data_IF_960471421945
#
_entry.id   IF_960471421945
#
_cell.length_a   1.000
_cell.length_b   1.000
_cell.length_c   1.000
_cell.angle_alpha   90.00
_cell.angle_beta   90.00
_cell.angle_gamma   90.00
#
_symmetry.space_group_name_H-M   'P 1'
#
loop_
_entity.id
_entity.type
_entity.pdbx_description
1 polymer ?
#
# COMPACT_ATOMS: atom_id res chain seq x y z
N UNK A 1 30.25 -25.77 -5.69
CA UNK A 1 29.36 -25.03 -3.90
C UNK A 1 29.47 -23.76 -4.07
N UNK A 2 28.04 -22.93 -4.23
CA UNK A 2 28.23 -21.31 -4.45
C UNK A 2 27.31 -20.86 -3.64
N UNK A 3 27.97 -19.73 -3.30
CA UNK A 3 26.73 -19.18 -2.34
C UNK A 3 25.54 -18.07 -3.07
N UNK A 4 23.92 -18.55 -3.21
CA UNK A 4 23.23 -17.64 -3.89
C UNK A 4 21.97 -18.23 -2.81
N UNK A 5 22.32 -18.53 -1.58
CA UNK A 5 20.72 -18.23 -0.74
C UNK A 5 21.02 -17.06 0.46
N UNK A 6 21.19 -16.10 0.71
CA UNK A 6 20.66 -15.10 1.42
C UNK A 6 20.72 -13.20 1.22
N UNK A 7 19.58 -13.13 0.76
CA UNK A 7 19.06 -11.53 0.74
C UNK A 7 17.63 -11.47 -0.07
N UNK A 8 17.00 -12.19 0.68
CA UNK A 8 15.16 -11.38 0.23
C UNK A 8 14.28 -11.40 1.49
N UNK A 9 14.85 -10.71 2.88
CA UNK A 9 13.73 -10.55 3.38
C UNK A 9 14.51 -9.14 3.57
N UNK A 10 13.67 -8.24 3.49
CA UNK A 10 13.09 -7.01 3.98
C UNK A 10 12.48 -5.97 3.10
N UNK A 11 11.16 -5.55 3.16
CA UNK A 11 10.44 -4.72 2.38
C UNK A 11 9.75 -4.46 1.58
N UNK A 12 8.48 -4.42 1.15
CA UNK A 12 7.76 -4.67 -0.15
C UNK A 12 7.61 -5.90 -1.06
N UNK A 13 6.41 -6.50 -0.59
CA UNK A 13 4.93 -7.55 -1.57
C UNK A 13 5.58 -6.82 -3.02
N UNK A 14 6.66 -7.35 -3.80
CA UNK A 14 6.63 -6.74 -5.02
C UNK A 14 6.01 -7.89 -5.58
N UNK A 15 4.66 -8.54 -5.83
CA UNK A 15 4.31 -9.51 -6.42
C UNK A 15 4.95 -9.63 -7.89
N UNK A 16 6.05 -10.42 -8.42
CA UNK A 16 6.23 -10.26 -9.68
C UNK A 16 5.86 -10.65 -10.94
N UNK A 17 4.73 -9.61 -11.07
CA UNK A 17 4.56 -9.66 -12.65
C UNK A 17 5.14 -9.91 -13.73
N UNK A 18 4.36 -10.91 -14.27
CA UNK A 18 5.02 -12.35 -15.27
C UNK A 18 4.62 -12.49 -16.46
N UNK A 19 4.44 -12.05 -17.94
CA UNK A 19 4.15 -12.45 -18.74
C UNK A 19 4.55 -14.00 -19.29
N UNK A 20 3.90 -15.17 -18.75
CA UNK A 20 4.00 -16.55 -19.25
C UNK A 20 3.13 -17.01 -20.88
N UNK A 21 3.92 -17.24 -21.42
CA UNK A 21 3.62 -18.38 -22.78
C UNK A 21 3.92 -19.37 -22.60
N UNK A 22 3.21 -20.69 -22.61
CA UNK A 22 3.26 -21.98 -23.37
C UNK A 22 2.70 -22.59 -24.42
N UNK A 23 3.70 -23.55 -25.19
CA UNK A 23 4.03 -23.76 -26.41
C UNK A 23 4.25 -22.23 -27.73
N UNK A 24 4.19 -22.48 -28.92
CA UNK A 24 4.96 -21.36 -30.21
C UNK A 24 4.37 -19.89 -29.89
N UNK A 25 5.55 -19.01 -29.83
CA UNK A 25 6.04 -17.68 -29.84
C UNK A 25 4.11 -17.07 -29.98
N UNK A 26 3.58 -17.02 -28.73
CA UNK A 26 2.29 -16.71 -28.81
C UNK A 26 1.93 -15.30 -27.32
N UNK A 27 1.01 -14.56 -27.47
CA UNK A 27 1.29 -13.34 -26.60
C UNK A 27 0.03 -13.44 -26.48
N UNK A 28 -1.15 -13.02 -24.98
CA UNK A 28 -1.97 -12.80 -24.98
C UNK A 28 -2.76 -11.68 -25.19
N UNK A 29 -2.35 -10.58 -26.04
CA UNK A 29 -2.19 -9.46 -26.49
C UNK A 29 -1.98 -8.67 -24.75
N UNK A 30 -1.97 -7.15 -24.87
CA UNK A 30 -1.58 -6.20 -23.98
C UNK A 30 -2.27 -5.58 -24.32
N UNK A 31 -3.51 -4.93 -22.75
CA UNK A 31 -4.33 -4.15 -23.13
C UNK A 31 -3.47 -2.36 -22.90
N UNK A 32 -4.77 -1.35 -22.72
CA UNK A 32 -4.03 -0.01 -22.46
C UNK A 32 -3.40 -0.04 -21.39
N UNK A 33 -3.14 -0.76 -20.21
CA UNK A 33 -3.08 -0.32 -18.26
C UNK A 33 -3.40 0.64 -18.09
N UNK A 34 -4.66 1.17 -18.52
CA UNK A 34 -5.53 2.04 -17.20
C UNK A 34 -6.16 1.76 -16.31
N UNK A 35 -6.04 2.52 -15.27
CA UNK A 35 -6.72 2.42 -14.14
C UNK A 35 -8.11 4.48 -14.62
N UNK A 36 -8.76 3.14 -14.53
CA UNK A 36 -9.96 4.47 -14.50
C UNK A 36 -11.26 4.40 -12.93
N UNK A 37 -11.74 5.50 -13.09
CA UNK A 37 -13.50 5.20 -11.85
C UNK A 37 -14.15 4.51 -12.61
N UNK A 38 -15.27 3.24 -12.08
CA UNK A 38 -16.14 3.28 -12.86
C UNK A 38 -17.56 2.98 -11.80
N UNK A 39 -18.53 3.77 -12.33
CA UNK A 39 -19.69 3.26 -11.00
C UNK A 39 -20.04 1.82 -11.09
N UNK A 40 -20.85 1.82 -10.17
CA UNK A 40 -21.15 0.61 -9.62
C UNK A 40 -22.32 -0.43 -10.94
N UNK A 41 -23.16 0.59 -11.30
CA UNK A 41 -23.99 0.07 -12.11
C UNK A 41 -23.67 0.13 -13.23
N UNK A 42 -22.54 1.02 -14.03
CA UNK A 42 -22.19 1.25 -15.09
C UNK A 42 -21.28 -0.39 -15.70
N UNK A 43 -21.46 -0.37 -17.33
CA UNK A 43 -20.91 -1.52 -17.64
C UNK A 43 -19.46 -0.64 -18.11
N UNK A 44 -18.16 -1.59 -18.22
CA UNK A 44 -16.87 -1.44 -18.60
C UNK A 44 -17.01 -0.91 -20.05
N UNK A 45 -16.42 -0.29 -20.67
CA UNK A 45 -15.99 -0.34 -21.55
C UNK A 45 -15.41 -1.36 -22.47
N UNK A 46 -15.52 -1.87 -23.82
CA UNK A 46 -15.09 -2.94 -24.50
C UNK A 46 -13.42 -2.75 -24.28
N UNK A 47 -12.93 -3.56 -23.59
CA UNK A 47 -10.89 -3.57 -23.71
C UNK A 47 -10.57 -3.09 -24.91
N UNK A 48 -9.66 -2.12 -25.04
CA UNK A 48 -8.99 -2.32 -26.04
C UNK A 48 -7.51 -2.32 -26.52
N UNK A 49 -7.49 -3.40 -26.82
CA UNK A 49 -5.28 -4.06 -27.09
C UNK A 49 -5.00 -2.92 -28.25
N UNK A 50 -3.36 -2.79 -26.76
CA UNK A 50 -2.36 -1.80 -27.41
C UNK A 50 -1.66 -2.59 -28.50
N UNK A 51 -1.29 -4.38 -28.14
CA UNK A 51 -0.66 -5.35 -28.72
C UNK A 51 -2.15 -6.29 -28.80
N UNK A 52 -2.57 -6.97 -30.28
CA UNK A 52 -3.04 -7.95 -30.41
C UNK A 52 -2.85 -9.04 -29.98
N UNK A 53 -3.27 -10.31 -29.28
CA UNK A 53 -3.57 -11.26 -28.98
C UNK A 53 -2.53 -11.98 -30.15
N UNK A 54 -1.49 -13.66 -30.31
CA UNK A 54 -1.02 -13.98 -31.32
C UNK A 54 -0.92 -14.77 -30.77
N UNK A 55 -0.78 -16.26 -31.58
CA UNK A 55 -0.50 -17.73 -31.24
C UNK A 55 -1.64 -18.32 -31.23
N UNK A 56 -2.54 -18.02 -30.43
CA UNK A 56 -3.46 -19.46 -29.91
C UNK A 56 -4.74 -18.73 -30.71
N UNK A 57 -5.68 -20.04 -30.44
CA UNK A 57 -7.10 -19.86 -31.30
C UNK A 57 -7.98 -18.84 -30.32
N UNK A 58 -7.77 -18.85 -29.39
CA UNK A 58 -8.91 -18.47 -28.66
C UNK A 58 -8.37 -17.65 -27.28
N UNK A 59 -9.23 -16.34 -27.23
CA UNK A 59 -8.34 -15.25 -26.44
C UNK A 59 -9.90 -14.83 -25.91
N UNK A 60 -10.21 -15.07 -24.12
CA UNK A 60 -10.98 -14.35 -23.52
C UNK A 60 -10.30 -13.41 -22.20
N UNK A 61 -10.96 -13.32 -21.66
CA UNK A 61 -11.23 -11.91 -20.02
C UNK A 61 -11.29 -12.68 -19.06
N UNK A 62 -10.23 -13.06 -18.47
CA UNK A 62 -10.09 -12.90 -17.13
C UNK A 62 -10.89 -11.69 -16.46
N UNK A 63 -11.42 -11.64 -15.27
CA UNK A 63 -11.77 -10.43 -14.52
C UNK A 63 -11.27 -11.15 -12.87
N UNK A 64 -10.60 -10.08 -12.64
CA UNK A 64 -9.90 -9.93 -11.55
C UNK A 64 -10.47 -9.37 -10.45
N UNK A 65 -10.82 -9.52 -8.93
CA UNK A 65 -11.28 -8.17 -7.68
C UNK A 65 -9.69 -8.60 -7.42
N UNK A 66 -8.99 -7.01 -7.91
CA UNK A 66 -7.47 -6.84 -7.56
C UNK A 66 -7.21 -6.61 -6.06
N UNK A 67 -8.21 -6.10 -5.07
CA UNK A 67 -8.27 -5.41 -3.68
C UNK A 67 -8.60 -6.98 -3.04
N UNK A 68 -9.16 -8.24 -3.50
CA UNK A 68 -8.98 -9.35 -2.78
C UNK A 68 -8.06 -10.36 -2.97
N UNK A 69 -7.01 -10.99 -2.09
CA UNK A 69 -6.63 -11.78 -2.31
C UNK A 69 -7.07 -13.64 -2.22
N UNK A 70 -7.22 -14.18 -3.56
CA UNK A 70 -7.50 -15.71 -3.46
C UNK A 70 -7.14 -16.67 -2.32
N UNK A 71 -7.68 -17.00 -2.42
CA UNK A 71 -7.40 -18.43 -1.16
C UNK A 71 -6.41 -19.05 -1.06
N UNK A 72 -5.80 -19.49 -1.87
CA UNK A 72 -4.68 -19.80 -2.49
C UNK A 72 -3.10 -18.79 -1.82
N UNK A 73 -3.64 -17.77 -1.32
CA UNK A 73 -2.25 -16.51 -1.09
C UNK A 73 -1.47 -15.72 -2.14
N UNK A 74 -1.82 -16.30 -3.50
CA UNK A 74 -0.95 -15.99 -4.75
C UNK A 74 -0.68 -14.63 -5.51
N UNK A 75 -2.28 -14.30 -5.19
CA UNK A 75 -2.21 -13.32 -5.90
C UNK A 75 -4.05 -12.87 -5.95
N UNK A 76 -4.42 -11.53 -6.61
CA UNK A 76 -5.75 -10.98 -6.68
C UNK A 76 -6.92 -12.50 -7.22
N UNK A 77 -7.94 -12.71 -6.74
CA UNK A 77 -8.86 -13.53 -6.93
C UNK A 77 -9.89 -13.28 -8.47
N UNK A 78 -9.41 -14.50 -8.92
CA UNK A 78 -10.73 -14.63 -10.48
C UNK A 78 -12.19 -14.77 -9.61
N UNK A 79 -12.91 -13.89 -10.31
CA UNK A 79 -13.89 -13.69 -9.95
C UNK A 79 -15.01 -14.93 -10.86
N UNK A 80 -14.59 -14.44 -12.62
CA UNK A 80 -15.21 -14.96 -13.57
C UNK A 80 -14.38 -14.86 -15.08
N UNK A 81 -14.86 -15.44 -15.95
CA UNK A 81 -14.15 -15.20 -17.71
C UNK A 81 -15.47 -14.46 -18.16
N UNK A 82 -15.01 -13.80 -19.28
CA UNK A 82 -16.15 -13.17 -20.28
C UNK A 82 -15.06 -13.03 -21.41
N UNK A 83 -16.03 -13.01 -22.90
CA UNK A 83 -15.52 -13.37 -24.14
C UNK A 83 -15.20 -11.88 -24.45
N UNK A 84 -15.56 -11.36 -24.27
CA UNK A 84 -15.68 -9.43 -24.38
C UNK A 84 -14.90 -8.68 -23.20
N UNK A 85 -15.21 -8.79 -22.48
CA UNK A 85 -14.15 -8.08 -21.22
C UNK A 85 -15.57 -6.90 -20.57
N UNK A 86 -16.41 -7.00 -21.06
CA UNK A 86 -17.24 -5.99 -20.72
C UNK A 86 -17.86 -6.80 -19.06
N UNK A 87 -18.30 -5.97 -18.61
CA UNK A 87 -18.61 -6.65 -16.97
C UNK A 87 -19.32 -4.97 -16.30
N UNK A 88 -20.73 -5.87 -15.53
CA UNK A 88 -21.43 -4.68 -14.59
C UNK A 88 -20.76 -5.01 -13.16
N UNK A 89 -20.20 -4.15 -12.82
CA UNK A 89 -19.85 -4.86 -10.90
C UNK A 89 -20.98 -5.24 -10.14
N UNK A 90 -21.94 -4.62 -10.43
CA UNK A 90 -23.13 -4.89 -9.68
C UNK A 90 -23.27 -6.32 -9.87
N UNK A 91 -23.40 -7.03 -10.95
CA UNK A 91 -23.59 -8.21 -11.14
C UNK A 91 -22.76 -9.16 -10.62
N UNK A 92 -21.33 -8.84 -10.40
CA UNK A 92 -20.09 -9.34 -9.39
C UNK A 92 -20.50 -9.58 -8.32
N UNK A 93 -21.24 -8.40 -7.31
CA UNK A 93 -21.63 -8.51 -5.90
C UNK A 93 -20.70 -7.77 -5.63
N UNK A 94 -19.81 -6.80 -5.98
CA UNK A 94 -19.06 -5.66 -5.91
C UNK A 94 -19.73 -4.20 -5.48
N UNK A 95 -19.28 -3.78 -4.77
CA UNK A 95 -19.25 -2.10 -4.16
C UNK A 95 -18.31 -1.47 -4.18
N UNK A 96 -18.74 -0.42 -3.90
CA UNK A 96 -17.49 0.93 -3.35
C UNK A 96 -16.59 0.50 -2.85
N UNK A 97 -15.18 1.23 -3.27
CA UNK A 97 -13.76 0.78 -2.82
C UNK A 97 -13.61 -0.81 -3.65
N UNK A 98 -14.23 -1.69 -4.08
CA UNK A 98 -13.60 -2.83 -4.66
C UNK A 98 -12.79 -2.29 -5.97
N UNK A 99 -11.71 -3.12 -5.95
CA UNK A 99 -10.53 -2.80 -7.30
C UNK A 99 -10.87 -3.75 -8.28
N UNK A 100 -11.07 -3.90 -9.36
CA UNK A 100 -10.75 -4.94 -10.52
C UNK A 100 -10.09 -4.07 -11.15
N UNK A 101 -9.97 -5.93 -12.12
CA UNK A 101 -8.94 -5.99 -13.16
C UNK A 101 -9.63 -6.69 -14.58
N UNK A 102 -9.79 -6.23 -15.42
CA UNK A 102 -9.72 -6.97 -17.02
C UNK A 102 -8.17 -7.69 -17.92
N UNK A 103 -8.31 -8.94 -17.33
CA UNK A 103 -7.27 -9.58 -18.06
C UNK A 103 -6.86 -10.38 -19.20
N UNK A 104 -6.36 -9.91 -20.41
CA UNK A 104 -6.76 -11.07 -21.68
C UNK A 104 -5.78 -12.39 -21.24
N UNK A 105 -6.57 -13.51 -21.43
CA UNK A 105 -5.93 -14.73 -21.15
C UNK A 105 -6.33 -15.51 -22.84
N UNK A 106 -5.10 -15.95 -23.53
CA UNK A 106 -4.99 -17.03 -24.49
C UNK A 106 -4.85 -18.55 -24.10
N UNK A 107 -5.72 -19.21 -24.94
CA UNK A 107 -5.30 -20.79 -24.90
C UNK A 107 -5.82 -21.60 -25.94
N UNK A 108 -5.98 -22.65 -26.39
CA UNK A 108 -6.63 -23.48 -26.97
C UNK A 108 -7.04 -24.87 -26.82
N UNK A 109 -8.42 -24.09 -26.89
CA UNK A 109 -9.90 -25.00 -26.17
C UNK A 109 -9.67 -26.49 -27.04
N UNK A 110 -9.44 -26.57 -27.90
CA UNK A 110 -9.35 -28.03 -28.92
C UNK A 110 -8.51 -28.87 -27.93
N UNK A 111 -7.40 -28.29 -27.84
CA UNK A 111 -6.72 -29.15 -26.89
C UNK A 111 -7.13 -29.91 -25.87
N UNK A 112 -7.29 -28.86 -25.03
CA UNK A 112 -8.64 -29.00 -23.59
C UNK A 112 -9.50 -29.84 -24.21
N UNK A 113 -10.40 -29.47 -24.81
CA UNK A 113 -11.33 -30.33 -25.31
C UNK A 113 -10.89 -32.23 -25.67
N UNK A 114 -10.12 -32.37 -26.30
CA UNK A 114 -9.31 -33.44 -27.12
C UNK A 114 -8.53 -34.10 -25.78
N UNK A 115 -7.88 -33.57 -24.55
CA UNK A 115 -7.56 -34.34 -23.56
C UNK A 115 -8.79 -34.83 -22.77
N UNK A 116 -9.96 -33.94 -22.09
CA UNK A 116 -11.37 -34.44 -21.95
C UNK A 116 -11.68 -35.54 -22.82
N UNK A 117 -11.97 -35.39 -24.05
CA UNK A 117 -12.61 -36.32 -24.54
C UNK A 117 -11.64 -37.87 -24.82
N UNK A 118 -10.26 -37.73 -24.85
CA UNK A 118 -9.01 -38.93 -24.49
C UNK A 118 -9.98 -39.41 -23.23
N UNK A 119 -9.53 -38.98 -22.10
CA UNK A 119 -9.59 -39.48 -20.67
C UNK A 119 -11.14 -39.81 -20.60
N UNK A 120 -12.15 -39.46 -21.22
CA UNK A 120 -13.60 -39.71 -20.81
C UNK A 120 -13.90 -40.82 -21.35
N UNK A 121 -13.88 -41.35 -23.18
CA UNK A 121 -14.40 -41.86 -24.03
C UNK A 121 -13.41 -42.54 -24.44
N UNK A 122 -11.87 -43.13 -24.80
CA UNK A 122 -11.10 -43.87 -25.38
C UNK A 122 -10.45 -44.76 -24.35
N UNK A 123 -9.70 -45.97 -24.62
CA UNK A 123 -9.12 -46.92 -23.86
C UNK A 123 -7.72 -46.66 -24.01
N UNK A 124 -7.62 -47.13 -22.61
CA UNK A 124 -5.74 -46.87 -22.20
C UNK A 124 -5.33 -48.30 -23.32
N UNK A 125 -6.11 -49.56 -22.67
CA UNK A 125 -5.61 -50.85 -23.16
C UNK A 125 -6.97 -51.49 -23.33
N UNK A 126 -7.26 -52.10 -24.12
CA UNK A 126 -8.04 -53.15 -24.42
C UNK A 126 -8.86 -53.46 -22.92
N UNK A 127 -10.59 -52.95 -22.64
CA UNK A 127 -11.05 -53.19 -21.02
C UNK A 127 -10.61 -52.69 -20.32
N UNK A 128 -9.65 -52.11 -20.47
CA UNK A 128 -8.99 -50.37 -19.58
C UNK A 128 -9.31 -49.07 -20.02
N UNK A 129 -10.47 -48.55 -19.39
CA UNK A 129 -10.37 -47.72 -20.19
C UNK A 129 -9.80 -46.06 -19.47
N UNK A 130 -9.19 -45.18 -20.00
CA UNK A 130 -8.59 -43.36 -19.87
C UNK A 130 -8.83 -43.43 -18.31
N UNK A 131 -10.44 -43.38 -17.94
CA UNK A 131 -10.55 -43.40 -16.62
C UNK A 131 -9.98 -44.14 -15.34
N UNK A 132 -10.18 -45.02 -15.83
CA UNK A 132 -10.07 -46.03 -15.10
C UNK A 132 -7.72 -46.35 -14.87
N UNK A 133 -7.53 -45.83 -16.00
CA UNK A 133 -6.02 -45.59 -15.75
C UNK A 133 -6.09 -44.47 -15.01
N UNK A 134 -6.39 -43.13 -15.44
CA UNK A 134 -5.99 -41.95 -14.95
C UNK A 134 -6.39 -41.57 -13.58
N UNK A 135 -7.10 -43.19 -12.81
CA UNK A 135 -7.43 -43.10 -11.61
C UNK A 135 -6.60 -43.27 -10.52
N UNK A 136 -4.97 -43.53 -11.38
CA UNK A 136 -4.41 -44.36 -10.76
C UNK A 136 -3.49 -42.98 -10.11
N UNK A 137 -3.36 -41.73 -10.71
CA UNK A 137 -2.89 -41.09 -10.69
C UNK A 137 -3.68 -39.70 -9.71
N UNK A 138 -4.81 -39.94 -10.15
CA UNK A 138 -6.31 -38.89 -9.81
C UNK A 138 -7.38 -39.53 -9.75
N UNK A 139 -7.48 -40.28 -7.79
CA UNK A 139 -8.43 -40.51 -7.55
C UNK A 139 -9.92 -40.26 -7.55
N UNK A 140 -10.91 -40.93 -8.34
CA UNK A 140 -12.00 -39.76 -8.36
C UNK A 140 -11.82 -38.93 -9.95
N UNK A 141 -10.80 -38.64 -10.58
CA UNK A 141 -10.85 -37.66 -11.60
C UNK A 141 -12.13 -37.88 -12.33
N UNK A 142 -12.83 -39.01 -12.51
CA UNK A 142 -13.83 -39.02 -13.76
C UNK A 142 -15.28 -39.00 -13.06
N UNK A 143 -15.42 -39.41 -11.82
CA UNK A 143 -16.09 -39.05 -10.84
C UNK A 143 -16.67 -37.62 -10.69
N UNK A 144 -15.28 -37.04 -10.67
CA UNK A 144 -15.20 -35.60 -10.41
C UNK A 144 -15.80 -34.61 -11.39
N UNK A 145 -14.99 -35.08 -12.54
CA UNK A 145 -16.03 -34.27 -14.35
C UNK A 145 -17.37 -34.52 -14.37
N UNK A 146 -17.83 -35.94 -14.42
CA UNK A 146 -18.98 -36.22 -14.01
C UNK A 146 -20.33 -35.57 -13.42
N UNK A 147 -19.52 -35.82 -12.06
CA UNK A 147 -20.39 -34.48 -10.40
C UNK A 147 -20.84 -33.48 -11.41
N UNK A 148 -19.40 -32.58 -12.03
CA UNK A 148 -19.39 -31.26 -12.28
C UNK A 148 -20.33 -31.08 -14.17
N UNK A 149 -20.50 -32.24 -14.54
CA UNK A 149 -21.67 -32.40 -15.61
C UNK A 149 -20.49 -32.23 -17.10
N UNK A 150 -19.26 -32.61 -16.80
CA UNK A 150 -18.53 -32.66 -18.24
C UNK A 150 -18.57 -33.87 -18.47
N UNK A 151 -19.04 -34.24 -19.34
CA UNK A 151 -19.21 -35.91 -19.96
C UNK A 151 -18.26 -36.35 -21.04
N UNK A 152 -17.80 -35.09 -21.70
CA UNK A 152 -17.20 -34.60 -22.80
C UNK A 152 -16.08 -33.80 -23.20
N UNK A 153 -15.27 -33.53 -23.91
CA UNK A 153 -14.89 -32.50 -24.19
C UNK A 153 -15.75 -31.31 -24.63
N UNK A 154 -16.99 -31.50 -25.30
CA UNK A 154 -18.02 -31.02 -25.74
C UNK A 154 -18.66 -29.68 -24.83
N UNK A 155 -18.33 -30.22 -23.42
CA UNK A 155 -19.08 -29.57 -22.29
C UNK A 155 -18.20 -28.51 -21.81
N UNK A 156 -16.86 -27.88 -22.38
CA UNK A 156 -15.74 -26.92 -22.12
C UNK A 156 -15.96 -26.03 -23.38
N UNK A 157 -16.50 -24.84 -23.00
CA UNK A 157 -17.25 -24.56 -23.98
C UNK A 157 -16.47 -22.52 -24.05
N UNK A 158 -16.25 -22.53 -22.62
CA UNK A 158 -15.34 -20.89 -22.55
C UNK A 158 -14.27 -21.36 -21.77
N UNK A 159 -13.36 -20.12 -21.27
CA UNK A 159 -12.80 -20.24 -20.16
C UNK A 159 -12.91 -20.00 -18.48
N UNK A 160 -14.25 -20.56 -18.53
CA UNK A 160 -14.93 -20.41 -17.21
C UNK A 160 -15.12 -21.99 -16.77
N UNK A 161 -15.42 -22.46 -18.23
CA UNK A 161 -15.40 -24.33 -17.52
C UNK A 161 -14.18 -24.60 -17.93
N UNK A 162 -12.68 -24.04 -17.91
CA UNK A 162 -11.55 -24.12 -18.31
C UNK A 162 -10.83 -24.07 -16.55
N UNK A 163 -11.40 -23.27 -16.19
CA UNK A 163 -10.81 -22.86 -14.26
C UNK A 163 -11.88 -23.74 -13.62
N UNK A 164 -12.99 -24.49 -14.04
CA UNK A 164 -13.43 -25.60 -13.03
C UNK A 164 -12.69 -26.64 -13.47
N UNK A 165 -12.84 -26.92 -14.70
CA UNK A 165 -11.83 -28.17 -14.80
C UNK A 165 -10.43 -28.27 -14.24
N UNK A 166 -9.81 -27.24 -14.11
CA UNK A 166 -8.30 -26.97 -13.44
C UNK A 166 -8.79 -27.11 -11.86
N UNK A 167 -10.18 -26.84 -11.31
CA UNK A 167 -10.29 -27.55 -10.10
C UNK A 167 -10.41 -28.66 -9.92
N UNK A 168 -11.24 -29.23 -10.60
CA UNK A 168 -11.09 -30.53 -10.69
C UNK A 168 -9.99 -31.71 -10.17
N UNK A 169 -9.07 -31.45 -11.17
CA UNK A 169 -7.55 -31.39 -11.22
C UNK A 169 -6.84 -32.09 -10.72
N UNK A 170 -7.05 -30.07 -9.72
CA UNK A 170 -6.21 -30.40 -8.53
C UNK A 170 -6.75 -31.12 -6.82
N UNK A 171 -8.11 -31.52 -7.22
CA UNK A 171 -9.11 -32.15 -6.05
C UNK A 171 -9.78 -30.67 -5.70
N UNK A 172 -9.66 -29.06 -5.69
CA UNK A 172 -9.83 -28.05 -5.55
C UNK A 172 -11.72 -27.73 -5.57
N UNK A 173 -12.73 -27.49 -4.96
CA UNK A 173 -14.04 -26.98 -5.12
C UNK A 173 -13.85 -25.34 -4.60
N UNK A 174 -12.74 -24.70 -4.81
CA UNK A 174 -12.61 -23.25 -4.49
C UNK A 174 -12.93 -22.37 -6.27
N UNK A 175 -13.73 -21.92 -6.26
CA UNK A 175 -13.76 -20.96 -7.57
C UNK A 175 -12.78 -19.52 -6.85
N UNK A 176 -12.47 -19.57 -5.86
CA UNK A 176 -11.36 -18.64 -5.70
C UNK A 176 -10.03 -18.90 -5.72
N UNK A 177 -9.26 -18.75 -6.92
CA UNK A 177 -7.87 -18.99 -7.31
C UNK A 177 -7.79 -17.84 -8.03
N UNK A 178 -6.02 -17.58 -8.14
CA UNK A 178 -5.46 -16.44 -8.42
C UNK A 178 -5.05 -17.34 -10.53
N UNK A 179 -4.85 -16.02 -10.70
CA UNK A 179 -4.33 -16.18 -12.40
C UNK A 179 -2.81 -16.94 -12.15
N UNK A 180 -2.00 -17.22 -11.11
CA UNK A 180 -1.41 -17.69 -10.63
C UNK A 180 -1.33 -19.03 -10.40
N UNK A 181 -2.57 -19.72 -9.58
CA UNK A 181 -3.05 -20.95 -9.70
C UNK A 181 -3.22 -21.63 -10.75
N UNK A 182 -3.95 -20.75 -11.39
CA UNK A 182 -4.84 -21.04 -12.85
C UNK A 182 -3.19 -21.79 -13.74
N UNK A 183 -2.54 -21.05 -13.44
CA UNK A 183 -1.55 -21.29 -15.11
C UNK A 183 -0.55 -21.98 -13.91
N UNK A 184 -0.24 -22.50 -12.74
CA UNK A 184 0.60 -23.33 -12.66
C UNK A 184 -0.38 -25.13 -12.49
N UNK A 185 -1.67 -24.96 -12.32
CA UNK A 185 -2.07 -25.84 -12.87
C UNK A 185 -2.27 -26.84 -13.47
N UNK A 186 -2.20 -25.68 -15.16
CA UNK A 186 -2.00 -25.97 -16.34
C UNK A 186 -0.88 -26.27 -16.58
N UNK A 187 0.16 -26.00 -16.05
CA UNK A 187 1.82 -26.57 -16.12
C UNK A 187 1.67 -28.16 -15.60
N UNK A 188 0.78 -28.74 -14.14
CA UNK A 188 0.87 -29.60 -13.86
C UNK A 188 0.39 -30.68 -14.51
N UNK A 189 -0.52 -30.40 -14.92
CA UNK A 189 -1.47 -31.06 -16.02
C UNK A 189 -0.22 -31.52 -17.16
N UNK A 190 0.37 -30.64 -17.78
CA UNK A 190 1.02 -30.56 -19.18
C UNK A 190 2.22 -32.01 -18.78
N UNK A 191 2.49 -31.79 -17.60
CA UNK A 191 3.37 -32.55 -16.80
C UNK A 191 2.70 -33.80 -16.54
N UNK A 192 1.28 -34.04 -16.50
CA UNK A 192 0.46 -35.18 -16.41
C UNK A 192 0.04 -35.29 -17.53
N UNK A 193 -0.19 -34.95 -18.39
CA UNK A 193 -0.39 -35.28 -20.71
C UNK A 193 0.72 -36.25 -20.37
N UNK A 194 2.07 -36.24 -20.53
CA UNK A 194 2.87 -36.38 -20.52
C UNK A 194 2.97 -38.24 -20.01
N UNK A 195 2.49 -38.18 -19.09
CA UNK A 195 2.08 -39.52 -17.91
C UNK A 195 1.08 -40.56 -18.84
N UNK A 196 -0.42 -39.64 -19.14
CA UNK A 196 -1.29 -40.11 -19.31
C UNK A 196 -1.22 -41.11 -21.09
N UNK A 197 0.38 -40.31 -21.75
CA UNK A 197 0.54 -41.10 -22.73
C UNK A 197 -0.61 -40.87 -23.98
N UNK A 198 -1.35 -42.49 -24.15
CA UNK A 198 -2.56 -42.01 -25.73
C UNK A 198 -3.52 -41.86 -25.04
N UNK A 199 -3.86 -41.63 -23.38
CA UNK A 199 -5.18 -41.31 -23.25
C UNK A 199 -5.39 -39.50 -23.34
N UNK A 200 -4.25 -39.06 -23.58
CA UNK A 200 -4.03 -37.10 -23.52
C UNK A 200 -5.06 -37.14 -25.40
N UNK A 201 -5.13 -37.75 -25.91
CA UNK A 201 -5.51 -38.01 -27.70
C UNK A 201 -4.65 -37.49 -28.50
N UNK A 202 -3.26 -37.92 -27.91
CA UNK A 202 -2.31 -36.98 -28.81
C UNK A 202 -1.70 -35.74 -28.46
N UNK A 203 -2.04 -35.16 -27.52
CA UNK A 203 -1.67 -33.91 -27.37
C UNK A 203 -0.63 -34.48 -26.03
N UNK A 204 0.00 -33.26 -26.49
CA UNK A 204 1.62 -32.84 -25.64
C UNK A 204 1.68 -32.58 -24.42
N UNK A 205 0.98 -31.38 -24.95
CA UNK A 205 0.97 -29.77 -24.41
C UNK A 205 -0.05 -29.13 -24.34
N UNK A 206 -1.17 -28.56 -23.30
CA UNK A 206 -1.47 -27.89 -23.35
C UNK A 206 -1.46 -26.54 -23.42
N UNK A 207 -1.69 -25.26 -24.68
CA UNK A 207 -1.03 -24.34 -24.60
C UNK A 207 -1.97 -23.02 -24.10
N UNK A 208 -0.94 -21.99 -23.18
CA UNK A 208 -1.91 -20.97 -23.29
C UNK A 208 -0.63 -19.63 -22.88
N UNK A 209 -1.42 -18.49 -22.56
CA UNK A 209 -0.98 -17.29 -23.13
C UNK A 209 -1.16 -16.33 -21.88
N UNK A 210 -0.47 -15.59 -21.18
CA UNK A 210 -1.26 -14.88 -19.81
C UNK A 210 0.04 -13.50 -20.06
N UNK A 211 -0.70 -12.30 -19.38
CA UNK A 211 0.35 -11.02 -19.01
C UNK A 211 -0.73 -10.29 -17.62
N UNK A 212 0.34 -10.75 -16.44
CA UNK A 212 -0.35 -10.09 -15.32
C UNK A 212 0.01 -8.84 -14.95
N UNK A 213 1.07 -8.09 -15.87
CA UNK A 213 1.96 -6.54 -15.54
C UNK A 213 0.38 -5.58 -15.89
N UNK A 214 1.03 -4.89 -15.07
CA UNK A 214 0.11 -3.64 -15.02
C UNK A 214 -0.03 -3.00 -16.32
N UNK A 215 0.84 -3.37 -17.25
CA UNK A 215 0.37 -2.89 -18.60
C UNK A 215 -0.36 -3.90 -19.71
N UNK A 216 -0.84 -4.73 -19.10
CA UNK A 216 -1.26 -6.04 -19.47
C UNK A 216 -3.09 -5.94 -19.58
N UNK A 217 -3.51 -5.20 -18.38
CA UNK A 217 -4.51 -4.85 -17.66
C UNK A 217 -4.71 -3.99 -17.45
N UNK A 218 -6.53 -3.28 -17.64
CA UNK A 218 -7.55 -2.31 -17.69
C UNK A 218 -8.10 -2.47 -16.25
N UNK A 219 -7.58 -1.50 -15.56
CA UNK A 219 -8.03 -1.85 -13.95
C UNK A 219 -8.75 -0.72 -14.01
N UNK A 220 -9.91 -1.03 -12.97
CA UNK A 220 -10.99 -0.22 -12.35
C UNK A 220 -11.46 0.18 -10.92
N UNK A 221 -10.98 0.93 -10.05
CA UNK A 221 -11.59 1.47 -8.74
C UNK A 221 -13.07 1.78 -8.83
N UNK A 222 -14.12 0.82 -8.47
CA UNK A 222 -15.76 1.26 -8.25
C UNK A 222 -15.76 2.15 -7.27
N UNK A 223 -16.25 3.07 -7.56
CA UNK A 223 -16.60 4.32 -7.26
C UNK A 223 -18.12 5.19 -7.28
N UNK A 224 -18.46 5.89 -6.24
CA UNK A 224 -19.61 6.63 -6.40
C UNK A 224 -19.76 7.98 -7.46
N UNK A 225 -20.88 8.35 -7.98
CA UNK A 225 -20.79 9.36 -8.86
C UNK A 225 -19.96 10.37 -7.99
N UNK A 226 -19.83 11.47 -8.24
CA UNK A 226 -18.63 12.62 -8.35
C UNK A 226 -17.69 12.27 -7.06
N UNK A 227 -17.46 11.13 -6.87
CA UNK A 227 -16.15 10.60 -6.40
C UNK A 227 -14.63 11.36 -5.98
N UNK A 228 -14.32 11.59 -4.96
CA UNK A 228 -12.84 12.04 -4.50
C UNK A 228 -12.13 10.91 -4.90
N UNK A 229 -11.22 11.54 -5.50
CA UNK A 229 -10.08 10.32 -6.98
C UNK A 229 -8.70 10.95 -5.50
N UNK A 230 -8.48 12.15 -5.32
CA UNK A 230 -7.50 12.70 -4.47
C UNK A 230 -7.79 12.98 -2.80
N UNK A 231 -7.31 12.27 -1.81
CA UNK A 231 -6.98 12.99 -0.78
C UNK A 231 -5.83 13.11 -0.38
N UNK A 232 -5.91 14.47 0.65
CA UNK A 232 -4.31 14.70 1.41
C UNK A 232 -4.42 15.33 2.43
N UNK A 233 -3.91 15.20 3.65
CA UNK A 233 -4.02 15.63 4.98
C UNK A 233 -2.76 16.64 4.86
N UNK A 234 -2.97 18.24 5.08
CA UNK A 234 -1.44 18.87 5.36
C UNK A 234 -0.46 18.99 5.58
N UNK A 235 -0.75 17.60 6.88
CA UNK A 235 0.35 17.41 7.69
C UNK A 235 0.76 15.80 7.63
N UNK A 236 2.19 15.53 7.15
CA UNK A 236 2.37 14.23 7.13
C UNK A 236 2.38 13.89 8.85
N UNK A 237 3.61 14.30 9.64
CA UNK A 237 3.60 14.21 11.12
C UNK A 237 3.10 15.16 11.68
N UNK A 238 2.15 15.06 13.27
CA UNK A 238 2.05 15.48 13.97
C UNK A 238 2.37 15.23 15.29
N UNK A 239 2.97 16.10 15.79
CA UNK A 239 3.61 15.85 17.10
C UNK A 239 2.53 17.40 18.52
N UNK A 240 2.03 16.11 19.28
CA UNK A 240 0.82 17.08 20.66
C UNK A 240 1.28 16.62 21.68
N UNK A 241 1.16 17.49 22.22
CA UNK A 241 1.34 17.09 24.35
C UNK A 241 0.37 16.09 24.84
N UNK A 242 1.02 15.53 25.72
CA UNK A 242 -0.15 14.61 26.51
C UNK A 242 -1.13 15.74 27.14
N UNK A 243 -2.50 14.88 26.78
CA UNK A 243 -3.43 14.98 26.54
C UNK A 243 -3.73 16.33 25.78
N UNK A 244 -3.20 17.24 24.68
CA UNK A 244 -2.85 17.57 23.77
C UNK A 244 -4.21 17.99 22.96
N UNK A 245 -4.47 18.89 22.26
CA UNK A 245 -5.20 18.59 20.97
C UNK A 245 -4.91 19.35 19.89
N UNK A 246 -5.01 18.84 18.58
CA UNK A 246 -4.72 19.35 17.46
C UNK A 246 -5.79 19.15 16.44
N UNK A 247 -5.79 19.79 15.11
CA UNK A 247 -6.49 19.70 14.24
C UNK A 247 -5.99 19.21 12.67
N UNK A 248 -6.33 18.15 12.20
CA UNK A 248 -5.37 18.08 10.83
C UNK A 248 -6.66 18.41 10.11
N UNK A 249 -6.11 19.14 8.88
CA UNK A 249 -6.73 19.88 7.61
C UNK A 249 -6.75 18.48 6.55
N UNK A 250 -7.43 18.02 6.28
CA UNK A 250 -7.38 17.18 5.03
C UNK A 250 -8.39 18.45 3.88
N UNK A 251 -8.04 18.17 2.96
CA UNK A 251 -8.49 18.33 1.49
C UNK A 251 -8.77 17.30 0.19
N UNK A 252 -9.46 17.42 -0.27
CA UNK A 252 -9.89 16.30 -1.18
C UNK A 252 -10.84 16.93 -2.62
N UNK A 253 -10.29 16.25 -3.85
CA UNK A 253 -10.86 16.25 -5.28
C UNK A 253 -11.40 15.11 -5.90
N UNK A 254 -12.28 15.38 -6.63
CA UNK A 254 -13.30 16.97 -6.95
C UNK A 254 -13.90 17.17 -5.78
N UNK A 255 -14.36 18.10 -5.16
CA UNK A 255 -14.92 18.44 -3.65
C UNK A 255 -16.37 19.00 -3.86
N UNK A 256 -17.21 17.89 -4.17
CA UNK A 256 -18.59 17.63 -4.42
C UNK A 256 -18.72 18.72 -3.18
N UNK A 257 -20.48 19.19 -2.91
CA UNK A 257 -20.61 20.34 -1.92
C UNK A 257 -21.21 19.14 -0.77
N UNK A 258 -21.39 18.13 -0.87
CA UNK A 258 -21.96 16.54 -0.25
C UNK A 258 -20.87 15.71 0.51
N UNK A 259 -19.52 16.11 -0.15
CA UNK A 259 -18.37 14.92 0.28
C UNK A 259 -17.85 15.69 1.97
N UNK A 260 -17.11 14.57 2.11
CA UNK A 260 -16.73 14.53 3.68
C UNK A 260 -15.69 13.77 3.73
N UNK A 261 -14.46 14.10 4.96
CA UNK A 261 -13.54 13.22 5.15
C UNK A 261 -13.45 12.22 6.27
N UNK A 262 -13.77 11.26 6.33
CA UNK A 262 -13.80 10.07 7.34
C UNK A 262 -12.61 9.96 8.08
N UNK A 263 -12.53 9.87 9.51
CA UNK A 263 -11.23 10.06 10.12
C UNK A 263 -11.31 8.86 10.51
N UNK A 264 -10.34 7.64 10.70
CA UNK A 264 -9.97 6.18 11.27
C UNK A 264 -8.53 6.89 12.31
N UNK A 265 -8.40 6.02 13.13
CA UNK A 265 -6.86 5.43 14.00
C UNK A 265 -7.27 4.01 13.50
N UNK A 266 -6.12 3.38 13.23
CA UNK A 266 -5.49 2.40 12.46
C UNK A 266 -4.96 1.74 13.45
N UNK A 267 -4.50 1.95 14.38
CA UNK A 267 -3.42 1.22 15.12
C UNK A 267 -4.48 1.04 16.85
N UNK A 268 -4.53 -0.32 16.48
CA UNK A 268 -5.76 -1.05 17.52
C UNK A 268 -5.19 -0.48 19.18
N UNK A 269 -5.71 -0.34 20.02
CA UNK A 269 -4.85 0.05 21.27
C UNK A 269 -4.56 1.68 21.12
N UNK A 270 -4.45 2.35 20.66
CA UNK A 270 -4.36 3.44 20.64
C UNK A 270 -4.63 4.34 21.15
N UNK A 271 -4.25 5.28 23.07
CA UNK A 271 -4.90 6.33 23.21
C UNK A 271 -5.30 7.28 22.94
N UNK A 272 -4.65 7.74 21.01
CA UNK A 272 -5.17 8.55 20.42
C UNK A 272 -6.51 8.75 19.83
N UNK A 273 -7.14 9.40 20.00
CA UNK A 273 -8.61 9.67 19.00
C UNK A 273 -9.03 10.62 17.89
N UNK A 274 -9.45 10.60 16.96
CA UNK A 274 -9.85 11.21 16.30
C UNK A 274 -11.34 11.56 15.86
N UNK A 275 -11.78 12.58 15.75
CA UNK A 275 -13.41 12.90 15.62
C UNK A 275 -13.75 13.06 13.73
N UNK A 276 -14.81 13.32 13.83
CA UNK A 276 -15.00 13.85 12.48
C UNK A 276 -14.94 14.78 11.68
N UNK A 277 -14.25 15.80 12.32
CA UNK A 277 -14.12 17.04 11.70
C UNK A 277 -12.48 16.79 11.82
N UNK A 278 -11.78 15.84 12.37
CA UNK A 278 -10.41 15.99 12.14
C UNK A 278 -9.34 16.51 13.33
N UNK A 279 -9.93 16.82 14.66
CA UNK A 279 -9.58 16.75 15.96
C UNK A 279 -9.25 15.95 16.06
N UNK A 280 -7.98 15.59 16.59
CA UNK A 280 -6.87 14.55 17.34
C UNK A 280 -7.01 15.26 18.59
N UNK A 281 -7.05 14.06 19.25
CA UNK A 281 -6.88 14.23 20.99
C UNK A 281 -5.68 13.27 21.37
N UNK A 282 -4.62 13.42 22.06
CA UNK A 282 -3.31 12.73 22.21
C UNK A 282 -3.75 12.39 23.68
N UNK A 283 -2.89 10.38 24.00
CA UNK A 283 -3.53 10.24 25.62
C UNK A 283 -2.64 11.17 26.50
N UNK A 284 -2.90 10.30 27.76
CA UNK A 284 -1.75 10.81 29.19
C UNK A 284 -0.28 10.32 28.86
N UNK A 285 0.28 9.05 28.00
CA UNK A 285 1.64 9.12 27.79
C UNK A 285 2.23 8.66 26.46
N UNK A 286 3.07 8.80 25.96
CA UNK A 286 3.94 8.70 24.52
C UNK A 286 3.11 7.61 24.04
N UNK A 287 2.59 7.98 23.05
CA UNK A 287 1.80 7.01 21.85
C UNK A 287 2.31 7.89 20.54
N UNK A 288 1.82 6.74 19.39
CA UNK A 288 1.84 6.93 17.99
C UNK A 288 0.78 6.29 17.21
N UNK A 289 0.30 7.10 16.58
CA UNK A 289 -0.85 6.23 15.84
C UNK A 289 -0.76 6.64 14.47
N UNK A 290 -1.22 6.53 13.30
CA UNK A 290 -1.51 6.45 12.21
C UNK A 290 -2.88 6.90 11.98
N UNK A 291 -2.88 8.39 11.49
CA UNK A 291 -4.76 8.97 11.65
C UNK A 291 -4.70 8.63 9.62
N UNK A 292 -5.95 7.95 9.38
CA UNK A 292 -6.06 7.93 7.59
C UNK A 292 -7.67 8.67 7.73
N UNK A 293 -7.19 9.74 6.35
CA UNK A 293 -8.51 10.37 5.80
C UNK A 293 -8.92 9.68 5.06
N UNK A 294 -10.16 9.17 5.05
CA UNK A 294 -10.61 8.70 3.41
C UNK A 294 -11.86 9.73 3.31
N UNK A 295 -12.33 9.84 1.66
CA UNK A 295 -13.29 10.43 1.45
C UNK A 295 -14.85 9.44 1.67
N UNK A 296 -15.51 9.97 2.02
CA UNK A 296 -16.95 9.19 2.33
C UNK A 296 -17.40 8.77 1.07
N UNK A 297 -17.29 9.80 -0.15
CA UNK A 297 -17.34 8.96 -1.56
C UNK A 297 -16.54 8.69 -2.51
N UNK A 298 -15.39 8.24 -1.81
CA UNK A 298 -14.53 7.74 -2.67
C UNK A 298 -13.28 6.82 -1.90
N UNK A 299 -12.64 6.20 -2.29
CA UNK A 299 -11.62 5.29 -2.09
C UNK A 299 -10.05 6.04 -1.85
N UNK A 300 -10.14 7.02 -2.52
CA UNK A 300 -8.91 7.85 -1.98
C UNK A 300 -9.23 8.25 -0.21
N UNK A 301 -7.28 7.56 -0.29
CA UNK A 301 -7.20 8.12 1.17
C UNK A 301 -5.68 8.41 1.60
N UNK A 302 -5.73 9.53 2.42
CA UNK A 302 -4.26 9.91 3.02
C UNK A 302 -3.89 9.23 4.60
N UNK A 303 -2.71 9.34 4.88
CA UNK A 303 -2.19 9.03 6.30
C UNK A 303 -1.14 10.00 6.92
N UNK A 304 -1.46 10.65 8.27
CA UNK A 304 -0.48 11.26 8.49
C UNK A 304 -0.75 10.54 9.98
N UNK A 305 0.65 10.88 10.18
CA UNK A 305 1.24 9.79 11.71
C UNK A 305 1.17 11.16 12.64
N UNK A 306 0.62 10.61 14.16
CA UNK A 306 0.28 11.43 15.17
C UNK A 306 1.32 11.03 16.25
N UNK A 307 2.14 12.04 16.81
CA UNK A 307 2.99 11.42 18.06
C UNK A 307 2.58 12.22 19.32
N UNK A 308 1.67 11.67 20.48
CA UNK A 308 2.06 12.26 21.67
C UNK A 308 3.84 12.17 22.19
N UNK A 309 4.10 13.70 22.44
CA UNK A 309 5.31 13.31 22.77
C UNK A 309 5.31 14.22 24.00
N UNK A 310 5.78 13.71 25.37
CA UNK A 310 5.78 14.28 26.40
C UNK A 310 6.58 15.55 26.46
N UNK A 311 7.82 15.81 26.17
CA UNK A 311 8.81 16.62 25.34
C UNK A 311 8.11 18.08 25.97
N UNK A 312 6.86 17.91 24.81
CA UNK A 312 6.37 19.49 24.31
C UNK A 312 5.22 19.74 25.36
N UNK A 313 5.07 19.10 26.61
CA UNK A 313 4.49 19.40 28.13
C UNK A 313 5.83 20.09 28.72
N UNK A 314 7.14 19.90 28.38
CA UNK A 314 7.93 21.01 28.66
C UNK A 314 7.95 22.03 27.94
N UNK A 315 6.88 23.06 27.78
CA UNK A 315 6.38 24.25 27.30
C UNK A 315 6.71 25.00 28.57
N UNK A 316 7.91 25.83 29.25
CA UNK A 316 8.11 26.85 29.83
C UNK A 316 7.80 26.89 31.19
N UNK A 317 8.85 26.29 32.08
CA UNK A 317 8.77 26.52 33.16
C UNK A 317 8.14 27.96 33.43
N UNK A 318 7.14 28.58 34.14
CA UNK A 318 6.47 30.25 34.13
C UNK A 318 7.82 30.94 34.37
N UNK A 319 9.21 30.97 33.76
CA UNK A 319 10.04 32.46 33.96
C UNK A 319 9.11 33.18 33.36
N UNK A 320 9.70 34.04 33.84
CA UNK A 320 9.01 35.84 33.80
C UNK A 320 10.00 36.33 33.07
N UNK A 321 9.65 36.87 31.75
CA UNK A 321 10.59 37.62 31.09
C UNK A 321 11.38 38.83 31.61
N UNK A 322 12.53 38.34 31.45
CA UNK A 322 13.80 39.25 31.80
C UNK A 322 14.03 40.13 31.18
N UNK A 323 13.99 41.38 30.40
CA UNK A 323 14.53 42.65 29.15
C UNK A 323 15.91 42.26 30.02
N UNK A 324 16.52 42.11 28.54
CA UNK A 324 18.11 42.73 29.08
C UNK A 324 18.70 43.94 27.95
N UNK A 325 19.43 44.92 28.46
CA UNK A 325 19.78 45.94 27.63
C UNK A 325 21.51 46.07 27.70
N UNK A 326 21.85 45.90 26.51
CA UNK A 326 23.55 46.09 26.27
C UNK A 326 24.04 47.05 25.87
N UNK A 327 24.82 47.26 26.46
CA UNK A 327 26.08 48.34 25.65
C UNK A 327 27.75 47.80 25.93
N UNK A 328 28.03 48.54 25.04
CA UNK A 328 27.65 48.75 24.13
C UNK A 328 27.28 47.74 23.05
N UNK A 329 26.66 47.52 21.84
CA UNK A 329 26.59 46.51 20.94
C UNK A 329 25.82 47.05 19.97
N UNK A 330 26.76 46.76 18.71
CA UNK A 330 28.53 46.29 18.70
C UNK A 330 29.19 46.04 19.82
N UNK A 331 30.38 45.63 20.55
CA UNK A 331 31.24 45.87 21.26
C UNK A 331 32.44 44.60 20.81
N UNK A 332 33.46 45.96 21.37
CA UNK A 332 35.10 45.67 21.32
C UNK A 332 35.70 44.68 21.96
N UNK A 333 35.91 45.36 23.26
CA UNK A 333 36.41 44.55 24.65
C UNK A 333 35.26 44.13 26.06
N UNK A 334 34.60 45.04 26.25
CA UNK A 334 33.77 44.56 26.99
C UNK A 334 32.10 45.06 26.94
N UNK A 335 31.49 43.70 27.15
CA UNK A 335 29.85 43.65 27.04
C UNK A 335 29.09 44.02 28.31
N UNK A 336 28.58 45.36 28.54
CA UNK A 336 28.01 45.36 29.61
C UNK A 336 26.53 45.27 29.82
N UNK A 337 25.92 44.02 30.82
CA UNK A 337 24.40 44.27 30.64
C UNK A 337 24.17 43.96 31.84
N UNK A 338 22.80 44.81 31.76
CA UNK A 338 21.48 45.71 32.38
C UNK A 338 20.35 44.94 32.58
N UNK A 339 19.69 44.29 33.30
CA UNK A 339 18.54 43.51 34.08
C UNK A 339 18.12 44.03 35.41
N UNK A 340 16.63 43.64 35.17
CA UNK A 340 15.83 43.46 36.82
C UNK A 340 16.35 41.96 37.03
N UNK A 341 16.49 41.78 38.06
CA UNK A 341 16.75 40.81 38.85
C UNK A 341 16.15 40.62 39.98
N UNK A 342 15.66 39.81 40.44
CA UNK A 342 15.23 39.04 42.11
C UNK A 342 16.30 38.56 42.77
N UNK A 343 15.90 38.26 44.10
CA UNK A 343 17.36 37.53 44.74
C UNK A 343 17.52 35.99 44.49
N UNK A 344 18.49 35.74 43.35
CA UNK A 344 18.60 34.03 43.11
C UNK A 344 19.52 34.20 42.86
N UNK A 345 20.11 32.58 42.41
CA UNK A 345 21.84 32.43 41.73
C UNK A 345 20.60 32.89 40.17
N UNK A 346 21.83 33.35 39.42
CA UNK A 346 21.55 32.79 37.73
C UNK A 346 23.19 32.72 37.25
N UNK A 347 22.29 31.80 35.52
CA UNK A 347 23.45 31.60 35.05
C UNK A 347 23.72 32.56 33.81
N UNK A 348 24.29 32.81 33.47
CA UNK A 348 24.54 33.99 31.99
C UNK A 348 25.72 32.81 31.25
N UNK A 349 25.25 33.06 29.79
CA UNK A 349 25.63 32.26 28.93
C UNK A 349 25.34 33.24 27.83
N UNK A 350 26.98 33.19 26.71
CA UNK A 350 27.10 33.92 25.80
C UNK A 350 27.19 32.58 24.54
N UNK A 351 26.34 32.24 23.76
CA UNK A 351 26.33 31.69 22.89
C UNK A 351 26.49 31.69 21.40
N UNK A 352 27.41 31.08 20.66
CA UNK A 352 27.51 31.52 19.18
C UNK A 352 26.49 30.84 18.08
N UNK A 353 26.65 31.55 16.95
CA UNK A 353 25.61 30.75 16.32
C UNK A 353 25.80 29.53 15.60
N UNK A 354 27.02 28.53 16.10
CA UNK A 354 27.04 26.98 16.64
C UNK A 354 26.33 26.31 17.34
N UNK A 355 25.81 27.36 18.40
CA UNK A 355 25.23 26.75 19.93
C UNK A 355 26.51 26.59 20.85
N UNK A 356 27.89 26.39 20.59
CA UNK A 356 29.15 26.95 21.37
C UNK A 356 28.60 28.03 22.02
N UNK A 357 29.18 27.54 23.37
CA UNK A 357 29.16 28.37 24.30
C UNK A 357 30.61 29.11 24.98
N UNK A 358 30.77 30.12 24.14
CA UNK A 358 32.14 30.90 24.40
C UNK A 358 32.31 31.61 25.81
N UNK A 359 31.65 32.14 26.24
CA UNK A 359 31.22 32.14 27.91
C UNK A 359 30.21 32.41 28.83
N UNK A 360 30.55 31.36 30.06
CA UNK A 360 29.23 31.68 31.00
C UNK A 360 29.95 31.76 32.41
N UNK A 361 28.86 32.23 33.23
CA UNK A 361 28.84 32.73 34.52
C UNK A 361 27.87 32.38 35.40
N UNK A 362 28.17 32.43 36.89
CA UNK A 362 27.23 31.82 37.92
C UNK A 362 27.31 33.07 38.56
N UNK A 363 26.05 33.74 38.75
CA UNK A 363 26.09 35.10 39.80
C UNK A 363 25.05 34.59 41.09
N UNK A 364 25.64 35.48 41.79
CA UNK A 364 24.33 35.25 43.05
C UNK A 364 23.89 37.10 43.01
N UNK A 365 22.79 37.32 42.71
CA UNK A 365 22.05 38.95 42.39
C UNK A 365 21.03 38.80 43.39
N UNK A 366 21.39 40.08 44.05
CA UNK A 366 19.95 40.79 44.42
C UNK A 366 18.91 41.19 44.06
N UNK A 367 17.30 41.19 45.13
CA UNK A 367 16.82 42.23 43.84
C UNK A 367 17.07 43.88 43.73
N UNK A 368 17.01 44.16 42.55
CA UNK A 368 16.92 45.41 42.13
C UNK A 368 17.76 45.23 40.33
N UNK A 369 18.11 46.56 40.47
CA UNK A 369 18.68 46.68 38.58
C UNK A 369 20.14 45.85 38.59
N UNK A 370 20.51 45.14 38.11
CA UNK A 370 21.77 44.41 38.20
C UNK A 370 23.00 44.99 36.59
N UNK A 371 23.78 45.10 37.33
CA UNK A 371 24.67 45.29 35.99
C UNK A 371 25.66 44.20 35.79
N UNK A 372 25.98 43.45 35.09
CA UNK A 372 27.36 42.34 34.63
C UNK A 372 28.08 42.55 33.91
N UNK A 373 28.92 42.62 33.85
CA UNK A 373 30.13 42.94 32.38
C UNK A 373 31.23 41.57 32.20
N UNK A 374 31.03 41.67 30.75
CA UNK A 374 31.84 40.00 29.85
C UNK A 374 32.69 41.05 29.41
N UNK A 375 33.79 40.13 30.14
CA UNK A 375 35.14 40.61 29.13
C UNK A 375 35.10 39.52 28.14
N UNK A 376 35.58 40.10 26.79
CA UNK A 376 35.78 39.66 25.58
C UNK A 376 37.31 39.20 25.02
N UNK A 377 38.31 39.19 26.22
CA UNK A 377 39.53 38.99 25.54
C UNK A 377 39.39 37.66 24.95
N UNK A 378 38.79 36.31 25.05
CA UNK A 378 38.52 35.02 24.43
C UNK A 378 37.41 35.10 23.48
N UNK A 379 36.54 35.57 23.37
CA UNK A 379 35.52 35.82 22.26
C UNK A 379 35.53 36.55 20.84
N UNK A 380 35.64 35.94 19.75
CA UNK A 380 36.27 35.86 18.50
C UNK A 380 35.05 36.88 18.27
N UNK A 381 35.62 37.44 16.98
CA UNK A 381 33.95 38.82 16.57
C UNK A 381 32.95 38.01 15.78
N UNK A 382 31.66 38.03 15.87
CA UNK A 382 30.89 37.37 15.65
C UNK A 382 29.31 37.90 16.38
N UNK A 383 28.63 36.92 15.47
CA UNK A 383 27.39 37.18 16.41
C UNK A 383 27.23 36.19 17.33
N UNK A 384 26.26 36.32 18.49
CA UNK A 384 26.07 35.83 19.35
C UNK A 384 24.57 36.18 19.84
N UNK A 385 23.98 34.90 21.02
CA UNK A 385 22.89 35.14 21.70
C UNK A 385 23.33 34.97 22.98
N UNK A 386 23.28 35.63 23.92
CA UNK A 386 23.34 36.45 24.93
C UNK A 386 22.14 35.77 26.23
N UNK A 387 22.21 34.74 26.92
CA UNK A 387 20.81 33.98 27.69
C UNK A 387 21.46 34.49 29.29
N UNK A 388 20.37 34.78 29.78
CA UNK A 388 20.66 34.64 31.30
C UNK A 388 19.35 34.27 32.08
N UNK A 389 19.42 32.93 32.61
CA UNK A 389 18.36 32.44 33.25
C UNK A 389 18.38 31.93 34.81
N UNK A 390 17.76 32.78 35.50
CA UNK A 390 17.33 32.23 37.20
C UNK A 390 16.55 31.25 37.38
N UNK A 391 15.94 31.46 38.51
CA UNK A 391 15.11 30.56 39.72
C UNK A 391 13.69 30.81 38.51
N UNK A 392 13.12 31.87 38.51
CA UNK A 392 11.85 32.22 38.11
C UNK A 392 11.67 33.22 36.53
N UNK A 393 12.82 33.99 36.52
CA UNK A 393 13.13 34.41 35.48
C UNK A 393 13.78 34.19 34.26
N UNK A 394 14.11 34.57 33.07
CA UNK A 394 14.74 34.25 31.75
C UNK A 394 14.78 35.43 30.77
N UNK A 395 16.05 35.73 30.59
CA UNK A 395 15.93 36.86 29.53
C UNK A 395 17.29 36.46 28.16
N UNK A 396 17.03 36.89 27.22
CA UNK A 396 17.72 36.69 25.86
C UNK A 396 17.86 37.79 24.93
N UNK A 397 19.31 38.26 24.21
CA UNK A 397 19.52 39.49 23.35
C UNK A 397 20.60 38.98 22.85
N UNK A 398 20.05 38.90 21.36
CA UNK A 398 21.02 39.33 20.21
C UNK A 398 22.28 40.48 20.46
N UNK A 399 23.68 39.60 20.21
CA UNK A 399 24.90 40.96 20.46
C UNK A 399 26.09 40.54 19.25
N UNK A 400 26.94 41.37 19.26
CA UNK A 400 27.97 41.77 17.78
C UNK A 400 29.02 42.13 18.24
N UNK A 401 29.75 41.27 18.31
CA UNK A 401 31.48 41.36 18.69
C UNK A 401 32.11 41.70 17.40
N UNK A 402 32.60 43.20 17.70
CA UNK A 402 33.64 43.31 16.25
C UNK A 402 35.30 43.56 16.34
#
# INVERSE_FOLDING_TARGET
>A
MSIRYLLCILLSIVSCYHSQAQCPSSSPGFLSGTMTNLLVSDTTPLPVYSTPPTGLPNTEFLILQHDSLASDGFGPRIIESTIDGRIVPADLGLTTCNQLCVLPFSYDLQQLQTVVDSLLLADYLPGTSCCTAAGQFFVGLCDSLNAHGIHSGSDINNLNDVIVLMGIFTGSSNNNVSVYYLTTTIGQLNNAVTLFGTCAGGITEICYSVSNTTTAMDCYTIALPNSANFVDIAADTLRIAPNGTATLIGTYLPNSASDSLRWTVTNTGSSITVDAMGQVVGGSTLDTAWIVAQAVRGCATDTAVVIVDPALSITTTNLTPMPLQTTPNPFSRSLQVSFYAQTATYQLQLIGITGQVYYEGSYNLTTGNQQLNIDSKHIPSGYYLLRITGQNMQGSQAVVKY
#
